data_IF_029853798256
#
_entry.id   IF_029853798256
#
_cell.length_a   1.000
_cell.length_b   1.000
_cell.length_c   1.000
_cell.angle_alpha   90.00
_cell.angle_beta   90.00
_cell.angle_gamma   90.00
#
_symmetry.space_group_name_H-M   'P 1'
#
loop_
_entity.id
_entity.type
_entity.pdbx_description
1 polymer ?
#
# COMPACT_ATOMS: atom_id res chain seq x y z
N UNK A 1 6.31 25.69 -39.88
CA UNK A 1 5.39 24.27 -39.55
C UNK A 1 5.69 24.21 -37.94
N UNK A 2 4.83 24.26 -37.47
CA UNK A 2 4.57 24.08 -36.07
C UNK A 2 4.91 22.40 -35.85
N UNK A 3 5.56 22.24 -34.81
CA UNK A 3 6.40 20.73 -33.75
C UNK A 3 4.80 19.56 -33.68
N UNK A 4 4.86 18.27 -33.86
CA UNK A 4 4.33 17.17 -33.05
C UNK A 4 4.04 18.12 -31.27
N UNK A 5 4.94 18.43 -30.71
CA UNK A 5 4.81 18.68 -29.78
C UNK A 5 4.86 19.81 -29.15
N UNK A 6 4.58 20.83 -29.74
CA UNK A 6 4.36 22.48 -29.86
C UNK A 6 3.97 22.87 -28.53
N UNK A 7 2.63 22.29 -28.32
CA UNK A 7 1.04 22.01 -27.34
C UNK A 7 1.42 21.42 -26.31
N UNK A 8 2.49 20.33 -26.47
CA UNK A 8 2.89 19.58 -24.63
C UNK A 8 3.04 20.33 -23.56
N UNK A 9 2.71 20.71 -22.62
CA UNK A 9 2.65 20.76 -21.28
C UNK A 9 3.42 20.51 -20.51
N UNK A 10 4.67 21.01 -19.81
CA UNK A 10 5.49 20.25 -18.65
C UNK A 10 4.24 20.19 -17.49
N UNK A 11 4.11 18.06 -17.33
CA UNK A 11 3.37 17.71 -16.08
C UNK A 11 4.23 18.23 -14.94
N UNK A 12 3.12 18.40 -13.51
CA UNK A 12 3.15 18.50 -12.50
C UNK A 12 4.83 17.68 -12.30
N UNK A 13 5.62 17.94 -11.53
CA UNK A 13 6.62 16.84 -10.67
C UNK A 13 5.30 16.39 -9.59
N UNK A 14 5.83 14.58 -9.33
CA UNK A 14 5.30 14.08 -8.52
C UNK A 14 5.66 14.98 -7.08
N UNK A 15 5.01 14.68 -6.52
CA UNK A 15 5.51 15.56 -5.09
C UNK A 15 6.32 14.48 -4.31
N UNK A 16 6.35 13.48 -3.82
CA UNK A 16 7.09 12.18 -3.48
C UNK A 16 8.66 12.11 -4.20
N UNK A 17 8.33 11.96 -6.01
CA UNK A 17 9.70 12.02 -6.54
C UNK A 17 10.57 13.37 -6.40
N UNK A 18 9.79 14.53 -6.92
CA UNK A 18 10.45 15.70 -6.58
C UNK A 18 11.34 15.96 -5.52
N UNK A 19 10.52 15.19 -4.10
CA UNK A 19 11.44 15.06 -3.21
C UNK A 19 12.62 14.63 -2.41
N UNK A 20 12.90 13.07 -3.59
CA UNK A 20 13.51 12.31 -3.41
C UNK A 20 14.76 13.12 -4.63
N UNK A 21 15.00 13.55 -5.74
CA UNK A 21 15.79 14.64 -6.13
C UNK A 21 16.11 15.61 -5.21
N UNK A 22 15.68 16.53 -4.48
CA UNK A 22 16.07 17.77 -3.65
C UNK A 22 16.87 16.84 -2.68
N UNK A 23 16.43 15.96 -2.13
CA UNK A 23 17.26 15.53 -0.59
C UNK A 23 18.83 14.79 -1.36
N UNK A 24 18.43 14.16 -2.99
CA UNK A 24 19.64 13.58 -3.60
C UNK A 24 21.07 15.06 -3.59
N UNK A 25 20.42 16.15 -4.02
CA UNK A 25 21.09 17.05 -4.71
C UNK A 25 21.59 18.03 -3.10
N UNK A 26 20.74 17.52 -1.96
CA UNK A 26 21.64 18.65 -0.66
C UNK A 26 23.08 17.46 -0.35
N UNK A 27 23.76 18.76 0.13
CA UNK A 27 25.54 18.45 0.57
C UNK A 27 25.10 18.00 2.00
N UNK A 28 24.03 18.74 2.58
CA UNK A 28 24.40 18.69 4.02
C UNK A 28 24.59 16.96 4.49
N UNK A 29 25.37 16.82 5.45
CA UNK A 29 26.01 15.21 5.74
C UNK A 29 24.84 14.38 6.47
N UNK A 30 24.26 15.62 7.31
CA UNK A 30 22.84 14.86 8.46
C UNK A 30 21.52 14.92 7.47
N UNK A 31 21.27 14.95 6.48
CA UNK A 31 20.09 15.33 5.86
C UNK A 31 19.27 13.55 6.32
N UNK A 32 18.22 14.22 6.54
CA UNK A 32 16.93 12.69 6.39
C UNK A 32 15.97 13.06 5.72
N UNK A 33 15.66 11.43 5.10
CA UNK A 33 14.35 11.92 4.55
C UNK A 33 13.38 10.46 4.74
N UNK A 34 12.44 11.59 5.22
CA UNK A 34 10.86 10.90 5.60
C UNK A 34 9.80 11.01 4.98
N UNK A 35 10.58 11.35 3.36
CA UNK A 35 9.17 11.44 2.46
C UNK A 35 8.97 10.30 1.72
N UNK A 36 9.59 9.43 1.82
CA UNK A 36 9.81 8.48 1.44
C UNK A 36 8.30 7.46 1.37
N UNK A 37 8.48 5.94 0.72
CA UNK A 37 7.10 5.04 1.26
C UNK A 37 8.79 3.61 1.21
N UNK A 38 9.73 3.52 1.42
CA UNK A 38 10.29 2.74 1.79
C UNK A 38 11.04 2.41 3.66
N UNK A 39 11.12 0.88 3.57
CA UNK A 39 11.34 0.76 4.96
C UNK A 39 13.29 0.95 4.87
N UNK A 40 13.62 1.24 5.64
CA UNK A 40 15.02 1.45 6.07
C UNK A 40 15.51 1.10 7.19
N UNK A 41 16.50 -0.33 7.47
CA UNK A 41 16.94 -0.84 8.34
C UNK A 41 18.02 0.32 9.13
N UNK A 42 18.51 0.12 10.57
CA UNK A 42 19.04 0.88 11.65
C UNK A 42 19.97 1.43 11.12
N UNK A 43 20.90 0.68 9.93
CA UNK A 43 21.94 1.43 8.77
C UNK A 43 21.79 2.42 8.18
N UNK A 44 20.04 3.08 8.25
CA UNK A 44 19.83 4.00 6.87
C UNK A 44 19.81 3.20 5.80
N UNK A 45 19.81 1.62 5.28
CA UNK A 45 19.68 1.25 3.97
C UNK A 45 18.43 0.15 3.61
N UNK A 46 18.07 0.55 2.80
CA UNK A 46 17.19 -0.70 2.70
C UNK A 46 17.34 -2.09 2.43
N UNK A 47 17.12 -2.95 3.17
CA UNK A 47 17.32 -4.32 3.38
C UNK A 47 17.05 -4.97 2.14
N UNK A 48 17.94 -6.47 1.87
CA UNK A 48 18.21 -7.48 1.64
C UNK A 48 17.57 -8.80 2.27
N UNK A 49 15.90 -8.68 2.34
CA UNK A 49 15.54 -9.89 3.59
C UNK A 49 16.27 -11.36 2.73
N UNK A 50 16.71 -12.11 4.11
CA UNK A 50 17.21 -13.49 4.15
C UNK A 50 16.82 -14.32 3.81
N UNK A 51 15.31 -14.28 3.81
CA UNK A 51 14.51 -15.55 2.70
C UNK A 51 14.45 -15.02 1.20
N UNK A 52 14.58 -13.79 0.98
CA UNK A 52 14.32 -13.22 -0.48
C UNK A 52 15.80 -13.65 -1.25
N UNK A 53 17.48 -12.97 -0.19
CA UNK A 53 18.52 -14.09 -0.75
C UNK A 53 18.57 -15.42 -0.80
N UNK A 54 18.31 -15.91 0.34
CA UNK A 54 18.68 -17.78 -0.32
C UNK A 54 17.46 -17.90 -1.31
N UNK A 55 16.69 -17.42 -1.65
CA UNK A 55 15.50 -17.64 -2.91
C UNK A 55 16.32 -17.74 -4.55
N UNK A 56 16.81 -16.36 -4.28
CA UNK A 56 17.57 -16.24 -5.42
C UNK A 56 18.87 -16.25 -5.01
N UNK A 57 19.57 -17.13 -4.41
CA UNK A 57 20.94 -17.74 -4.55
C UNK A 57 20.45 -19.26 -5.12
N UNK A 58 19.30 -19.80 -4.56
CA UNK A 58 19.03 -21.64 -4.93
C UNK A 58 18.18 -21.50 -6.47
N UNK A 59 17.38 -19.93 -6.93
CA UNK A 59 17.04 -19.44 -8.34
C UNK A 59 18.51 -19.44 -9.44
N UNK A 60 19.47 -18.76 -9.01
CA UNK A 60 20.65 -18.80 -10.10
C UNK A 60 21.19 -20.00 -9.82
N UNK A 61 21.42 -20.96 -8.81
CA UNK A 61 22.14 -21.72 -8.90
C UNK A 61 21.31 -22.84 -10.23
N UNK A 62 19.65 -23.02 -10.03
CA UNK A 62 19.19 -23.84 -11.05
C UNK A 62 19.14 -23.51 -12.72
N UNK A 63 19.24 -21.81 -12.89
CA UNK A 63 19.85 -21.60 -13.86
C UNK A 63 18.52 -21.50 -15.13
N UNK A 64 17.04 -21.53 -14.64
CA UNK A 64 15.83 -21.34 -15.63
C UNK A 64 15.41 -20.60 -16.42
N UNK A 65 15.25 -20.97 -18.02
CA UNK A 65 15.19 -20.21 -18.69
C UNK A 65 14.30 -18.87 -19.13
N UNK A 66 14.24 -18.23 -19.68
CA UNK A 66 13.64 -16.42 -19.63
C UNK A 66 13.09 -16.41 -20.35
N UNK A 67 12.03 -17.55 -20.77
CA UNK A 67 10.73 -17.62 -22.08
C UNK A 67 9.74 -16.30 -20.85
N UNK A 68 8.57 -16.14 -22.02
CA UNK A 68 7.40 -15.58 -21.33
C UNK A 68 6.81 -16.34 -20.33
N UNK A 69 5.86 -15.55 -19.73
CA UNK A 69 5.05 -16.35 -18.92
C UNK A 69 3.48 -16.16 -19.19
N UNK A 70 2.75 -17.39 -18.86
CA UNK A 70 1.23 -16.95 -18.81
C UNK A 70 0.97 -16.05 -18.31
N UNK A 71 -0.45 -14.95 -18.99
CA UNK A 71 -0.73 -13.50 -19.15
C UNK A 71 -0.92 -13.51 -17.63
N UNK A 72 -1.62 -14.26 -17.12
CA UNK A 72 -2.06 -14.06 -15.48
C UNK A 72 -0.98 -14.13 -14.75
N UNK A 73 0.40 -14.72 -14.57
CA UNK A 73 1.49 -15.13 -14.11
C UNK A 73 1.62 -16.50 -13.74
N UNK A 74 2.16 -16.68 -13.33
CA UNK A 74 2.43 -18.41 -12.63
C UNK A 74 1.67 -18.97 -11.85
N UNK A 75 1.23 -20.08 -11.83
CA UNK A 75 0.17 -21.01 -10.88
C UNK A 75 0.56 -21.12 -9.39
N UNK A 76 1.84 -20.99 -9.21
CA UNK A 76 2.29 -21.27 -8.04
C UNK A 76 2.64 -20.13 -7.28
N UNK A 77 2.90 -18.72 -8.48
CA UNK A 77 2.70 -17.62 -7.60
C UNK A 77 1.26 -17.51 -6.88
N UNK A 78 0.04 -17.16 -8.34
CA UNK A 78 -1.16 -16.81 -8.24
C UNK A 78 -1.76 -17.39 -6.79
N UNK A 79 -1.41 -18.82 -6.18
CA UNK A 79 -1.88 -19.99 -5.13
C UNK A 79 -1.12 -19.01 -3.84
N UNK A 80 0.50 -18.75 -4.07
CA UNK A 80 0.82 -18.18 -2.81
C UNK A 80 0.46 -17.05 -2.44
N UNK A 81 0.03 -16.21 -3.25
CA UNK A 81 -0.68 -14.87 -3.14
C UNK A 81 -2.31 -15.31 -2.11
N UNK A 82 -3.17 -16.06 -2.82
CA UNK A 82 -4.55 -16.58 -2.32
C UNK A 82 -4.42 -17.07 -1.19
N UNK A 83 -3.26 -17.79 -0.26
CA UNK A 83 -3.04 -18.33 0.26
C UNK A 83 -2.58 -17.31 1.44
N UNK A 84 -1.69 -16.67 1.13
CA UNK A 84 -1.84 -15.15 2.51
C UNK A 84 -2.52 -14.39 2.59
N UNK A 85 -3.13 -14.15 1.30
CA UNK A 85 -4.57 -13.24 1.52
C UNK A 85 -5.62 -13.82 2.49
N UNK A 86 -6.38 -15.02 2.21
CA UNK A 86 -7.18 -15.69 2.30
C UNK A 86 -7.44 -17.05 3.26
N UNK A 87 -6.09 -17.29 3.21
CA UNK A 87 -5.62 -18.68 4.27
C UNK A 87 -5.88 -19.64 3.49
N UNK A 88 -5.05 -20.66 3.72
CA UNK A 88 -4.83 -22.33 2.88
C UNK A 88 -6.04 -23.18 3.18
N UNK A 89 -7.27 -22.94 4.39
CA UNK A 89 -8.63 -23.76 4.47
C UNK A 89 -9.06 -22.92 4.22
N UNK A 90 -9.41 -21.72 3.21
CA UNK A 90 -10.21 -20.61 2.62
C UNK A 90 -11.55 -21.56 2.03
N UNK A 91 -12.86 -21.80 2.25
CA UNK A 91 -14.06 -22.01 1.99
C UNK A 91 -13.94 -21.38 0.51
N UNK A 92 -14.00 -19.97 0.21
CA UNK A 92 -13.83 -18.98 -1.39
C UNK A 92 -12.84 -20.04 -2.35
N UNK A 93 -11.74 -20.27 -1.67
CA UNK A 93 -10.40 -20.35 -2.33
C UNK A 93 -10.97 -22.50 -3.08
N UNK A 94 -11.35 -23.01 -2.00
CA UNK A 94 -12.17 -24.25 -2.17
C UNK A 94 -13.70 -24.36 -2.92
N UNK A 95 -13.74 -23.33 -3.12
CA UNK A 95 -15.05 -22.91 -3.84
C UNK A 95 -14.74 -22.39 -5.37
N UNK A 96 -13.19 -22.07 -5.55
CA UNK A 96 -12.77 -21.54 -7.12
C UNK A 96 -13.29 -20.02 -6.89
N UNK A 97 -13.66 -19.45 -5.59
CA UNK A 97 -14.49 -17.88 -5.91
C UNK A 97 -12.90 -16.85 -6.18
N UNK A 98 -11.93 -16.92 -5.97
CA UNK A 98 -11.08 -16.87 -6.36
C UNK A 98 -10.10 -16.86 -8.08
N UNK A 99 -9.89 -15.40 -8.71
CA UNK A 99 -9.09 -15.61 -9.83
C UNK A 99 -8.07 -14.71 -9.00
N UNK A 100 -6.81 -14.79 -9.38
CA UNK A 100 -5.54 -13.78 -8.94
C UNK A 100 -4.76 -13.93 -10.06
N UNK A 101 -3.78 -12.55 -10.60
CA UNK A 101 -3.08 -12.41 -11.50
C UNK A 101 -1.88 -11.20 -11.48
N UNK A 102 -0.92 -12.08 -11.34
CA UNK A 102 0.29 -11.09 -11.15
C UNK A 102 0.46 -10.17 -11.53
N UNK A 103 0.49 -8.78 -11.29
CA UNK A 103 0.99 -7.22 -11.69
C UNK A 103 1.80 -7.01 -10.89
N UNK A 104 2.29 -5.48 -11.87
CA UNK A 104 3.57 -4.58 -11.68
C UNK A 104 3.42 -3.89 -10.25
N UNK A 105 3.26 -4.52 -9.26
CA UNK A 105 3.15 -4.04 -8.09
C UNK A 105 2.06 -3.85 -7.49
N UNK A 106 1.27 -3.52 -6.21
CA UNK A 106 -0.28 -2.56 -6.11
C UNK A 106 -0.86 -2.25 -7.15
N UNK A 107 0.06 -0.78 -7.46
CA UNK A 107 0.07 0.47 -8.72
C UNK A 107 -0.44 -0.99 -10.17
N UNK A 108 0.17 -1.90 -10.51
CA UNK A 108 -0.20 -2.48 -11.93
C UNK A 108 -1.63 -3.44 -11.36
N UNK A 109 -1.63 -4.06 -10.07
CA UNK A 109 -2.76 -4.60 -10.01
C UNK A 109 -4.44 -3.28 -9.97
N UNK A 110 -3.92 -2.79 -9.17
CA UNK A 110 -5.19 -1.24 -9.33
C UNK A 110 -5.32 -0.69 -10.39
N UNK A 111 -4.15 -0.79 -11.95
CA UNK A 111 -4.42 0.06 -12.70
C UNK A 111 -5.07 -1.42 -13.71
N UNK A 112 -5.04 -2.86 -13.39
CA UNK A 112 -5.50 -3.63 -14.21
C UNK A 112 -7.26 -3.95 -13.56
N UNK A 113 -7.23 -4.04 -12.10
CA UNK A 113 -8.40 -3.98 -12.05
C UNK A 113 -9.36 -2.54 -12.08
N UNK A 114 -8.98 -1.34 -12.12
CA UNK A 114 -9.49 0.01 -12.55
C UNK A 114 -10.00 -0.23 -13.98
N UNK A 115 -9.20 -0.82 -15.02
CA UNK A 115 -9.83 -0.48 -16.52
C UNK A 115 -10.40 -1.76 -16.81
N UNK A 116 -10.37 -2.90 -16.03
CA UNK A 116 -11.20 -3.89 -16.39
C UNK A 116 -12.69 -3.21 -15.36
N UNK A 117 -12.67 -2.50 -14.44
CA UNK A 117 -13.88 -2.28 -13.93
C UNK A 117 -14.62 -1.09 -14.74
N UNK A 118 -13.99 -0.35 -15.41
CA UNK A 118 -13.65 0.81 -16.22
C UNK A 118 -14.90 0.16 -17.63
N UNK A 119 -14.23 -1.22 -18.38
CA UNK A 119 -14.85 -1.56 -18.70
C UNK A 119 -17.01 -2.38 -18.39
N UNK A 120 -16.69 -2.86 -16.93
CA UNK A 120 -17.84 -3.39 -16.50
C UNK A 120 -18.99 -2.24 -15.62
N UNK A 121 -18.80 -1.66 -15.47
CA UNK A 121 -19.67 -0.33 -14.68
C UNK A 121 -18.93 1.33 -15.62
N UNK A 122 -19.23 1.69 -16.52
CA UNK A 122 -18.30 2.75 -17.33
C UNK A 122 -18.81 3.90 -16.72
N UNK A 123 -20.28 3.58 -16.08
CA UNK A 123 -21.00 5.58 -15.71
C UNK A 123 -20.69 5.21 -14.01
N UNK A 124 -19.92 4.09 -13.06
CA UNK A 124 -19.63 3.87 -11.80
C UNK A 124 -18.57 5.05 -11.64
N UNK A 125 -18.94 5.48 -10.21
CA UNK A 125 -17.76 6.69 -9.33
C UNK A 125 -16.67 6.08 -8.41
N UNK A 126 -15.84 6.36 -8.54
CA UNK A 126 -14.90 6.11 -7.43
C UNK A 126 -14.52 7.18 -6.40
N UNK A 127 -14.56 6.21 -5.02
CA UNK A 127 -14.55 6.78 -4.22
C UNK A 127 -12.92 6.62 -2.89
N UNK A 128 -12.46 7.88 -2.88
CA UNK A 128 -11.47 7.37 -1.85
C UNK A 128 -11.46 7.74 -0.68
N UNK A 129 -10.04 7.86 0.23
CA UNK A 129 -10.55 7.83 1.49
C UNK A 129 -10.41 9.93 1.51
N UNK A 130 -10.41 10.54 2.45
CA UNK A 130 -9.95 11.99 2.52
C UNK A 130 -8.81 11.94 3.56
N UNK A 131 -7.25 12.02 3.46
CA UNK A 131 -7.08 12.04 2.51
C UNK A 131 -6.56 10.27 1.91
N UNK A 132 -6.27 10.10 0.66
CA UNK A 132 -5.57 8.82 0.70
C UNK A 132 -4.05 9.02 -0.28
N UNK A 133 -3.49 7.70 -0.68
CA UNK A 133 -2.28 7.48 -1.42
C UNK A 133 -2.53 8.45 -2.78
N UNK A 134 -1.90 9.46 -2.63
CA UNK A 134 -2.21 10.60 -4.15
C UNK A 134 -2.45 9.84 -5.12
N UNK A 135 -1.39 8.37 -5.51
CA UNK A 135 -1.25 8.15 -7.05
C UNK A 135 -3.05 7.10 -7.20
N UNK A 136 -3.60 7.04 -5.97
CA UNK A 136 -5.46 6.53 -6.37
C UNK A 136 -5.71 7.39 -6.99
N UNK A 137 -5.90 8.81 -6.84
CA UNK A 137 -6.76 10.06 -7.32
C UNK A 137 -5.78 9.60 -9.04
N UNK A 138 -4.98 10.08 -9.13
CA UNK A 138 -4.30 10.18 -10.55
C UNK A 138 -4.56 8.48 -11.78
N UNK A 139 -4.68 7.41 -11.13
CA UNK A 139 -4.69 6.43 -11.33
C UNK A 139 -6.22 5.88 -11.82
N UNK A 140 -7.02 6.44 -11.10
CA UNK A 140 -8.23 5.88 -11.45
C UNK A 140 -9.27 7.24 -12.68
N UNK A 141 -8.60 8.22 -12.40
CA UNK A 141 -8.77 9.63 -13.60
C UNK A 141 -8.35 9.15 -14.74
N UNK A 142 -7.23 8.39 -14.41
CA UNK A 142 -6.21 7.78 -15.98
C UNK A 142 -6.95 7.07 -16.75
N UNK A 143 -7.68 5.99 -15.58
CA UNK A 143 -8.43 5.23 -16.15
C UNK A 143 -9.85 5.09 -16.48
N UNK A 144 -10.05 6.60 -16.94
CA UNK A 144 -11.19 7.35 -17.07
C UNK A 144 -12.45 7.45 -15.88
N UNK A 145 -12.44 7.30 -14.27
CA UNK A 145 -12.97 7.47 -13.88
C UNK A 145 -13.57 8.87 -13.06
N UNK A 146 -14.64 9.33 -13.09
CA UNK A 146 -14.69 10.39 -12.11
C UNK A 146 -14.18 9.73 -10.14
N UNK A 147 -13.25 10.49 -9.63
CA UNK A 147 -12.82 9.92 -8.53
C UNK A 147 -13.45 11.28 -7.57
N UNK A 148 -14.50 11.12 -6.36
CA UNK A 148 -14.51 11.77 -5.17
C UNK A 148 -13.80 11.06 -3.98
N UNK A 149 -14.15 11.90 -2.60
CA UNK A 149 -13.69 11.56 -1.68
C UNK A 149 -14.78 11.38 -0.92
N UNK A 150 -14.77 10.11 0.17
CA UNK A 150 -15.11 10.28 1.48
C UNK A 150 -14.41 10.50 3.07
N UNK A 151 -14.89 11.19 3.72
CA UNK A 151 -14.56 11.51 4.67
C UNK A 151 -14.13 10.37 5.88
N UNK A 152 -12.72 10.61 6.08
CA UNK A 152 -11.61 9.26 6.47
C UNK A 152 -10.61 9.95 7.96
N UNK A 153 -9.77 11.09 7.60
CA UNK A 153 -9.11 11.44 8.38
C UNK A 153 -9.96 12.55 9.04
N UNK A 154 -9.97 12.77 10.71
CA UNK A 154 -9.82 14.00 11.56
C UNK A 154 -8.68 14.67 12.37
N UNK A 155 -8.73 15.69 11.66
CA UNK A 155 -7.11 16.49 11.96
C UNK A 155 -7.12 17.01 14.10
N UNK A 156 -8.71 16.48 14.15
CA UNK A 156 -8.96 17.02 15.53
C UNK A 156 -8.67 16.25 16.67
N UNK A 157 -8.96 15.00 16.33
CA UNK A 157 -8.71 14.12 17.03
C UNK A 157 -7.12 13.25 16.52
N UNK A 158 -6.97 13.15 15.25
CA UNK A 158 -6.00 12.84 14.87
C UNK A 158 -6.17 10.87 14.64
N UNK A 159 -7.46 10.38 14.72
CA UNK A 159 -7.75 8.89 14.29
C UNK A 159 -8.92 9.34 12.77
N UNK A 160 -9.69 8.37 12.90
CA UNK A 160 -10.60 7.77 12.08
C UNK A 160 -11.98 8.60 12.25
N UNK A 161 -12.26 9.97 11.05
CA UNK A 161 -13.83 10.63 10.86
C UNK A 161 -15.07 9.03 10.86
N UNK A 162 -15.15 8.24 11.99
CA UNK A 162 -15.87 7.49 11.59
C UNK A 162 -17.39 7.32 11.05
N UNK A 163 -18.16 8.79 11.65
CA UNK A 163 -19.30 9.07 11.44
C UNK A 163 -19.39 9.67 9.86
N UNK A 164 -18.39 10.67 9.80
CA UNK A 164 -18.41 11.02 8.48
C UNK A 164 -18.18 9.44 7.20
N UNK A 165 -17.56 8.67 7.70
CA UNK A 165 -17.62 7.94 6.60
C UNK A 165 -18.44 6.98 6.54
N UNK A 166 -18.91 6.58 7.33
CA UNK A 166 -20.41 5.87 7.62
C UNK A 166 -21.62 6.73 6.53
N UNK A 167 -21.70 8.05 6.94
CA UNK A 167 -22.39 9.18 6.37
C UNK A 167 -22.15 9.09 4.52
N UNK A 168 -21.10 9.12 4.32
CA UNK A 168 -20.74 8.94 2.60
C UNK A 168 -21.11 8.02 2.27
N UNK A 169 -20.62 6.58 2.87
CA UNK A 169 -21.01 5.49 1.98
C UNK A 169 -22.62 4.89 2.27
N UNK A 170 -23.15 5.49 2.57
CA UNK A 170 -24.59 5.29 2.85
C UNK A 170 -25.17 5.94 1.78
N UNK A 171 -24.78 7.57 1.90
CA UNK A 171 -25.51 8.38 0.38
C UNK A 171 -24.35 8.01 -0.69
N UNK A 172 -23.92 6.69 -0.70
CA UNK A 172 -23.43 6.53 -2.33
C UNK A 172 -24.55 5.62 -3.51
N UNK A 173 -24.14 6.19 -4.54
CA UNK A 173 -24.97 5.49 -5.47
C UNK A 173 -24.74 4.21 -5.26
N UNK A 174 -25.83 3.24 -5.56
CA UNK A 174 -25.09 1.56 -6.16
C UNK A 174 -24.37 1.66 -7.35
N UNK A 175 -23.44 0.70 -7.16
CA UNK A 175 -22.54 0.32 -7.92
C UNK A 175 -21.12 1.50 -8.05
N UNK A 176 -21.19 2.22 -6.79
CA UNK A 176 -19.98 2.65 -6.99
C UNK A 176 -18.69 2.33 -6.04
N UNK A 177 -17.91 2.88 -6.89
CA UNK A 177 -16.48 1.92 -6.37
C UNK A 177 -15.92 2.23 -5.27
N UNK A 178 -15.52 1.97 -3.91
CA UNK A 178 -15.02 1.95 -3.27
C UNK A 178 -13.60 2.08 -2.78
N UNK A 179 -12.52 2.37 -2.93
CA UNK A 179 -10.92 2.24 -2.37
C UNK A 179 -11.23 1.82 -1.29
N UNK A 180 -10.24 1.01 -0.60
CA UNK A 180 -10.44 0.59 1.39
C UNK A 180 -8.61 0.20 1.08
N UNK A 181 -8.17 1.00 2.23
CA UNK A 181 -6.85 0.32 2.75
C UNK A 181 -7.34 -0.54 3.66
N UNK A 182 -6.51 -1.46 3.49
CA UNK A 182 -6.56 -2.63 3.84
C UNK A 182 -6.62 -2.88 5.79
N UNK A 183 -5.27 -2.19 5.91
CA UNK A 183 -4.33 -1.82 7.47
C UNK A 183 -3.28 -0.98 6.36
N UNK A 184 -2.76 -0.05 8.14
CA UNK A 184 -1.46 0.58 7.69
C UNK A 184 -1.93 1.68 6.72
N UNK A 185 -3.21 2.65 7.08
CA UNK A 185 -4.06 3.76 5.70
C UNK A 185 -2.49 4.36 5.39
N UNK A 186 -1.87 4.86 4.04
CA UNK A 186 -1.17 5.51 3.78
C UNK A 186 -2.23 7.00 2.91
N UNK A 187 -1.84 8.36 3.62
CA UNK A 187 -0.57 8.52 4.05
C UNK A 187 -0.63 8.54 6.05
N UNK A 188 -2.09 8.44 6.54
CA UNK A 188 -2.00 8.92 7.86
C UNK A 188 -1.77 8.04 9.01
N UNK A 189 -1.60 6.72 8.61
CA UNK A 189 -1.30 5.24 9.88
C UNK A 189 -2.88 5.50 10.87
N UNK A 190 -3.41 5.92 10.73
CA UNK A 190 -5.41 6.23 11.25
C UNK A 190 -6.19 4.77 10.57
N UNK A 191 -6.29 3.24 11.23
CA UNK A 191 -6.42 2.74 10.73
C UNK A 191 -8.27 2.53 11.47
N UNK A 192 -8.99 1.82 10.99
CA UNK A 192 -10.19 1.37 11.26
C UNK A 192 -10.22 -0.10 12.44
N UNK A 193 -10.92 0.04 13.32
CA UNK A 193 -11.19 -1.32 14.39
C UNK A 193 -11.73 -2.21 13.68
N UNK A 194 -12.20 -3.38 14.51
CA UNK A 194 -12.77 -4.43 14.14
C UNK A 194 -14.23 -4.45 14.02
N UNK A 195 -14.76 -3.88 14.82
CA UNK A 195 -16.53 -3.42 15.08
C UNK A 195 -16.47 -2.17 13.93
N UNK A 196 -16.01 -1.28 13.18
CA UNK A 196 -15.83 0.02 12.28
C UNK A 196 -15.61 -0.88 10.78
N UNK A 197 -14.86 -2.10 10.85
CA UNK A 197 -14.72 -2.98 9.74
C UNK A 197 -16.07 -3.63 9.46
N UNK A 198 -16.68 -4.09 10.80
CA UNK A 198 -17.92 -4.50 10.13
C UNK A 198 -19.12 -3.90 9.79
N UNK A 199 -19.25 -2.96 10.31
CA UNK A 199 -20.08 -1.89 9.97
C UNK A 199 -19.89 -1.37 8.67
N UNK A 200 -18.68 -0.91 8.18
CA UNK A 200 -18.19 -1.11 6.52
C UNK A 200 -18.85 -1.92 5.61
N UNK A 201 -18.09 -3.09 6.09
CA UNK A 201 -18.70 -4.34 5.27
C UNK A 201 -20.34 -4.41 4.88
N UNK A 202 -20.94 -3.90 6.12
CA UNK A 202 -22.35 -4.18 6.11
C UNK A 202 -22.48 -3.16 5.46
N UNK A 203 -22.38 -2.15 5.43
CA UNK A 203 -22.67 -0.81 4.63
C UNK A 203 -22.55 -0.92 2.87
N UNK A 204 -20.88 -1.53 2.15
CA UNK A 204 -21.06 -1.83 1.38
C UNK A 204 -22.08 -2.85 0.58
N UNK A 205 -22.53 -4.14 1.43
CA UNK A 205 -23.79 -4.78 1.14
C UNK A 205 -24.95 -4.27 0.93
N UNK A 206 -25.28 -3.51 1.73
CA UNK A 206 -26.55 -2.82 1.70
C UNK A 206 -26.84 -1.59 1.17
N UNK A 207 -25.70 -1.26 0.58
CA UNK A 207 -25.39 0.24 -0.55
C UNK A 207 -25.16 -0.46 -1.96
N UNK A 208 -24.97 -1.98 -2.07
CA UNK A 208 -24.53 -2.22 -3.40
C UNK A 208 -23.07 -1.53 -3.85
N UNK A 209 -22.65 -1.76 -3.19
CA UNK A 209 -20.68 -0.98 -3.43
C UNK A 209 -19.76 -2.17 -3.61
N UNK A 210 -19.27 -1.49 -4.63
CA UNK A 210 -18.14 -2.16 -5.28
C UNK A 210 -16.90 -1.91 -4.49
N UNK A 211 -16.39 -3.06 -3.41
CA UNK A 211 -15.39 -2.68 -2.50
C UNK A 211 -13.99 -3.11 -3.30
N UNK A 212 -12.58 -2.20 -3.51
CA UNK A 212 -11.50 -2.43 -4.29
C UNK A 212 -10.87 -1.55 -2.94
N UNK A 213 -10.17 -3.19 -2.71
CA UNK A 213 -9.56 -3.45 -1.02
C UNK A 213 -8.09 -3.29 -1.58
N UNK A 214 -7.09 -2.36 -0.95
CA UNK A 214 -5.33 -1.94 -1.41
C UNK A 214 -5.18 -2.57 -0.28
N UNK A 215 -4.28 -3.64 -0.44
CA UNK A 215 -3.25 -4.31 0.40
C UNK A 215 -2.06 -4.28 0.50
N UNK A 216 -0.93 -3.05 0.57
CA UNK A 216 0.30 -2.93 0.34
C UNK A 216 1.08 -3.37 1.74
N UNK A 217 0.24 -3.28 3.00
CA UNK A 217 1.32 -3.69 3.84
C UNK A 217 1.03 -4.15 4.69
N UNK A 218 0.24 -5.59 4.48
CA UNK A 218 0.27 -6.76 5.19
C UNK A 218 1.38 -7.10 5.83
N UNK A 219 1.20 -7.58 7.31
CA UNK A 219 2.17 -7.55 8.37
C UNK A 219 2.89 -6.72 8.85
N UNK A 220 2.45 -5.24 8.68
CA UNK A 220 3.24 -3.81 8.98
C UNK A 220 2.37 -3.36 10.30
N UNK A 221 1.28 -3.78 10.46
CA UNK A 221 0.11 -3.10 11.52
C UNK A 221 0.49 -4.16 12.69
N UNK A 222 -0.11 -5.07 13.08
CA UNK A 222 -0.43 -6.89 14.06
C UNK A 222 0.06 -7.32 13.20
N UNK A 223 0.55 -8.05 12.12
CA UNK A 223 1.10 -8.99 11.67
C UNK A 223 0.16 -9.74 10.76
N UNK A 224 0.78 -10.57 9.37
CA UNK A 224 0.31 -11.09 8.65
C UNK A 224 -1.15 -11.44 8.84
N UNK A 225 -1.76 -12.59 9.46
CA UNK A 225 -3.06 -13.02 10.20
C UNK A 225 -4.06 -11.54 10.37
N UNK A 226 -3.56 -11.00 11.51
CA UNK A 226 -4.53 -9.60 11.91
C UNK A 226 -4.68 -8.88 10.81
N UNK A 227 -3.65 -8.53 10.10
CA UNK A 227 -3.67 -7.29 9.01
C UNK A 227 -4.80 -7.89 8.17
N UNK A 228 -5.38 -8.67 8.18
CA UNK A 228 -6.15 -9.43 6.71
C UNK A 228 -7.52 -9.39 7.32
N UNK A 229 -7.57 -8.89 8.42
CA UNK A 229 -9.11 -8.60 9.13
C UNK A 229 -9.90 -8.01 7.97
N UNK A 230 -9.65 -6.94 7.52
CA UNK A 230 -10.91 -6.43 6.04
C UNK A 230 -10.88 -7.55 5.57
N UNK A 231 -10.08 -8.47 4.52
CA UNK A 231 -10.26 -9.15 3.52
C UNK A 231 -11.24 -10.64 4.68
N UNK A 232 -10.75 -11.01 5.13
CA UNK A 232 -11.51 -12.15 6.45
C UNK A 232 -13.49 -11.41 6.67
N UNK A 233 -13.22 -10.80 6.75
CA UNK A 233 -14.92 -10.12 6.90
C UNK A 233 -15.37 -10.26 5.51
N UNK A 234 -14.99 -9.18 4.46
CA UNK A 234 -15.45 -9.23 3.15
C UNK A 234 -15.76 -10.68 2.83
N UNK A 235 -14.76 -11.22 2.87
CA UNK A 235 -14.83 -13.24 2.31
C UNK A 235 -16.20 -13.78 3.11
N UNK A 236 -15.82 -13.55 4.46
CA UNK A 236 -17.23 -14.27 5.39
C UNK A 236 -18.92 -13.45 4.42
N UNK A 237 -18.83 -12.52 4.03
CA UNK A 237 -19.79 -11.45 3.92
C UNK A 237 -20.55 -11.97 2.71
N UNK A 238 -19.78 -12.80 2.07
CA UNK A 238 -20.23 -13.19 0.64
C UNK A 238 -20.10 -11.99 -0.56
N UNK A 239 -19.84 -10.84 -0.09
CA UNK A 239 -19.86 -10.16 -1.41
C UNK A 239 -18.38 -10.42 -2.35
N UNK A 240 -18.96 -9.84 -3.54
CA UNK A 240 -17.50 -10.07 -4.53
C UNK A 240 -16.89 -8.53 -4.22
N UNK A 241 -16.04 -8.80 -4.52
CA UNK A 241 -14.48 -7.43 -4.63
C UNK A 241 -13.47 -7.43 -5.22
N UNK A 242 -12.31 -6.63 -4.89
CA UNK A 242 -11.21 -6.33 -5.63
C UNK A 242 -9.86 -6.13 -4.57
N UNK A 243 -9.29 -6.52 -5.08
CA UNK A 243 -7.64 -7.05 -3.98
C UNK A 243 -6.97 -6.50 -5.00
N UNK A 244 -5.82 -5.81 -4.81
CA UNK A 244 -4.76 -4.91 -5.09
C UNK A 244 -4.00 -5.62 -3.88
N UNK A 245 -3.17 -6.30 -3.70
CA UNK A 245 -2.13 -6.82 -2.97
C UNK A 245 -0.02 -6.22 -3.52
N UNK A 246 0.39 -5.85 -2.72
CA UNK A 246 1.87 -5.53 -3.32
C UNK A 246 2.72 -6.49 -2.14
N UNK A 247 3.91 -6.64 -3.08
CA UNK A 247 5.07 -7.15 -1.74
C UNK A 247 6.21 -6.30 -2.00
N UNK A 248 6.12 -5.00 -2.28
CA UNK A 248 7.59 -3.49 -2.22
C UNK A 248 7.83 -3.97 -1.06
N UNK A 249 7.22 -3.79 -0.34
CA UNK A 249 7.33 -3.13 0.84
C UNK A 249 7.37 -4.51 2.00
N UNK A 250 6.39 -5.83 2.30
CA UNK A 250 6.66 -6.54 3.04
C UNK A 250 7.81 -7.87 2.36
N UNK A 251 8.03 -7.83 1.50
CA UNK A 251 9.20 -8.39 1.10
C UNK A 251 10.45 -7.53 0.61
N UNK A 252 10.63 -6.15 0.52
CA UNK A 252 11.64 -5.48 0.36
C UNK A 252 11.92 -5.19 -1.17
N UNK A 253 11.14 -6.07 -1.65
CA UNK A 253 11.07 -6.32 -3.22
C UNK A 253 10.81 -4.68 -3.89
N UNK A 254 10.98 -3.93 -3.92
CA UNK A 254 10.54 -1.74 -3.95
C UNK A 254 10.47 -1.88 -6.06
N UNK A 255 11.71 -2.29 -6.23
CA UNK A 255 12.15 -2.13 -7.64
C UNK A 255 11.76 -3.25 -8.76
N UNK A 256 11.76 -4.49 -7.83
CA UNK A 256 11.07 -5.93 -9.00
C UNK A 256 9.81 -5.65 -9.22
N UNK A 257 8.57 -4.95 -8.54
CA UNK A 257 7.51 -4.59 -9.20
C UNK A 257 6.60 -6.06 -9.06
N UNK A 258 6.58 -6.74 -8.02
CA UNK A 258 5.84 -7.95 -7.49
C UNK A 258 4.42 -7.02 -6.77
N UNK A 259 4.03 -7.81 -7.59
CA UNK A 259 1.87 -7.49 -6.60
C UNK A 259 1.32 -8.92 -7.26
N UNK A 260 -0.04 -8.62 -6.96
CA UNK A 260 -1.39 -9.01 -7.44
C UNK A 260 -2.60 -8.48 -7.46
N UNK A 261 -3.44 -8.78 -8.51
CA UNK A 261 -4.96 -8.51 -8.60
C UNK A 261 -5.76 -9.76 -8.05
N UNK A 262 -6.53 -9.56 -7.39
CA UNK A 262 -7.50 -10.87 -6.95
C UNK A 262 -8.72 -10.35 -7.03
N UNK A 263 -9.58 -11.22 -7.34
CA UNK A 263 -10.84 -10.66 -7.86
C UNK A 263 -11.76 -11.82 -6.95
N UNK A 264 -12.24 -11.46 -6.49
CA UNK A 264 -13.38 -12.64 -5.60
C UNK A 264 -14.72 -12.25 -6.67
N UNK A 265 -15.16 -13.58 -7.10
CA UNK A 265 -16.63 -13.63 -7.71
C UNK A 265 -17.60 -14.36 -6.86
N UNK A 266 -18.95 -14.81 -7.57
CA UNK A 266 -20.17 -15.26 -6.93
C UNK A 266 -19.73 -17.07 -7.00
N UNK A 267 -18.66 -17.48 -8.22
CA UNK A 267 -18.62 -18.71 -8.18
C UNK A 267 -17.24 -18.94 -8.97
N UNK A 268 -17.19 -20.69 -9.34
CA UNK A 268 -16.33 -20.99 -10.17
C UNK A 268 -16.37 -20.78 -11.43
N UNK A 269 -17.44 -21.05 -12.40
CA UNK A 269 -17.91 -20.64 -13.78
C UNK A 269 -17.61 -18.86 -13.66
N UNK A 270 -18.01 -18.16 -13.26
CA UNK A 270 -17.78 -16.77 -13.36
C UNK A 270 -16.91 -16.23 -12.83
N UNK A 271 -15.79 -16.95 -11.80
CA UNK A 271 -14.51 -16.50 -12.11
C UNK A 271 -14.09 -17.32 -12.80
N UNK A 272 -13.89 -18.31 -14.07
CA UNK A 272 -13.89 -18.41 -15.18
C UNK A 272 -14.06 -17.38 -16.30
N UNK A 273 -14.83 -16.62 -16.46
CA UNK A 273 -15.50 -15.66 -17.51
C UNK A 273 -14.65 -14.26 -17.05
N UNK A 274 -14.30 -14.05 -16.24
CA UNK A 274 -13.57 -12.90 -15.64
C UNK A 274 -12.28 -12.70 -15.72
N UNK A 275 -12.14 -13.77 -15.44
CA UNK A 275 -10.52 -14.13 -16.04
C UNK A 275 -9.87 -14.19 -17.27
N UNK A 276 -11.15 -14.80 -18.08
CA UNK A 276 -10.80 -14.69 -19.10
C UNK A 276 -10.62 -13.06 -19.67
N UNK A 277 -11.56 -12.05 -19.58
CA UNK A 277 -11.71 -10.72 -19.62
C UNK A 277 -10.15 -9.59 -18.79
N UNK A 278 -10.12 -10.44 -17.72
CA UNK A 278 -8.79 -9.98 -17.31
C UNK A 278 -7.43 -9.84 -18.05
N UNK A 279 -7.52 -10.97 -18.44
CA UNK A 279 -6.38 -11.12 -19.44
C UNK A 279 -6.14 -10.82 -20.65
N UNK A 280 -7.48 -10.09 -21.14
CA UNK A 280 -7.28 -9.04 -22.20
C UNK A 280 -6.55 -7.73 -21.99
N UNK A 281 -6.80 -7.50 -20.78
CA UNK A 281 -6.40 -6.64 -20.35
C UNK A 281 -5.14 -6.64 -19.90
N UNK A 282 -4.85 -7.39 -19.50
CA UNK A 282 -3.18 -7.24 -19.49
C UNK A 282 -2.64 -7.26 -20.72
N UNK A 283 -2.64 -8.36 -21.45
CA UNK A 283 -2.25 -8.77 -22.39
C UNK A 283 -2.32 -7.74 -23.62
N UNK A 284 -3.06 -6.43 -23.90
CA UNK A 284 -2.52 -5.47 -24.07
C UNK A 284 -2.24 -4.21 -23.63
N UNK A 285 -1.76 -4.39 -22.55
CA UNK A 285 -1.15 -3.01 -21.58
C UNK A 285 0.21 -3.43 -21.77
N UNK A 286 0.38 -4.90 -21.03
CA UNK A 286 2.53 -5.46 -20.98
C UNK A 286 2.47 -6.63 -21.58
N UNK A 287 1.55 -7.53 -21.86
CA UNK A 287 1.32 -8.66 -22.31
C UNK A 287 1.83 -9.74 -21.16
N UNK A 288 2.42 -10.23 -20.91
CA UNK A 288 3.05 -10.94 -19.12
C UNK A 288 4.03 -10.13 -18.85
N UNK A 289 3.52 -10.64 -17.16
CA UNK A 289 4.22 -10.31 -15.97
C UNK A 289 5.93 -10.21 -16.17
N UNK A 290 7.02 -9.52 -15.46
CA UNK A 290 7.84 -10.36 -15.11
C UNK A 290 8.33 -10.84 -14.15
N UNK A 291 9.51 -11.69 -14.41
CA UNK A 291 9.79 -13.54 -13.99
C UNK A 291 10.22 -13.29 -12.31
N UNK A 292 10.88 -12.26 -12.42
CA UNK A 292 12.03 -13.17 -11.58
C UNK A 292 12.10 -12.17 -9.78
N UNK A 293 10.70 -11.32 -9.79
CA UNK A 293 10.55 -11.13 -8.36
C UNK A 293 9.45 -12.08 -8.08
N UNK A 294 8.22 -12.70 -8.88
CA UNK A 294 7.16 -13.51 -8.86
C UNK A 294 7.80 -14.93 -8.30
N UNK A 295 8.74 -15.23 -9.24
CA UNK A 295 9.65 -16.68 -8.70
C UNK A 295 9.82 -16.41 -7.34
N UNK A 296 10.58 -15.07 -6.54
CA UNK A 296 11.23 -15.01 -6.11
C UNK A 296 10.28 -15.59 -4.64
N UNK A 297 9.28 -14.68 -4.87
CA UNK A 297 8.34 -14.76 -3.47
C UNK A 297 7.35 -16.30 -3.41
N UNK A 298 7.16 -16.39 -4.98
CA UNK A 298 6.22 -17.78 -5.07
C UNK A 298 7.49 -18.82 -4.21
N UNK A 299 8.64 -18.78 -4.35
CA UNK A 299 10.11 -19.57 -3.93
C UNK A 299 9.69 -19.54 -2.35
N UNK A 300 9.55 -18.00 -1.85
CA UNK A 300 9.68 -18.03 -0.43
C UNK A 300 8.51 -18.65 0.44
N UNK A 301 7.30 -18.26 -0.42
CA UNK A 301 6.04 -18.72 0.54
C UNK A 301 5.48 -20.44 0.45
N UNK A 302 6.22 -20.76 -0.51
CA UNK A 302 5.98 -22.21 -0.78
C UNK A 302 7.24 -22.92 0.10
N UNK A 303 7.97 -22.88 0.59
CA UNK A 303 9.13 -23.37 1.46
C UNK A 303 8.59 -23.17 2.55
N UNK A 304 8.01 -24.03 3.48
CA UNK A 304 7.89 -23.97 5.17
C UNK A 304 9.00 -22.54 5.70
N UNK A 305 10.21 -23.41 5.55
CA UNK A 305 11.61 -22.77 6.00
C UNK A 305 11.86 -21.11 5.81
N UNK A 306 11.61 -21.07 4.40
CA UNK A 306 11.45 -19.99 4.07
C UNK A 306 10.59 -18.89 4.12
N UNK A 307 9.45 -19.42 4.21
CA UNK A 307 8.36 -18.99 4.89
C UNK A 307 8.69 -18.48 6.34
N UNK A 308 9.08 -19.34 6.97
CA UNK A 308 9.04 -18.76 8.98
C UNK A 308 10.13 -17.69 8.61
N UNK A 309 11.53 -17.83 8.07
CA UNK A 309 12.46 -16.84 7.96
C UNK A 309 12.04 -15.55 7.60
N UNK A 310 10.99 -15.33 6.47
CA UNK A 310 10.22 -14.28 6.07
C UNK A 310 9.35 -14.37 6.33
N UNK A 311 8.39 -14.65 7.59
CA UNK A 311 7.42 -14.07 8.78
C UNK A 311 8.50 -13.44 9.29
N UNK A 312 9.49 -14.10 10.17
CA UNK A 312 10.50 -13.27 11.29
C UNK A 312 10.75 -12.45 10.73
N UNK A 313 11.33 -11.72 9.86
CA UNK A 313 12.20 -10.50 9.40
C UNK A 313 10.75 -9.66 9.44
N UNK A 314 9.84 -9.87 9.01
CA UNK A 314 8.75 -8.92 8.51
C UNK A 314 8.24 -8.58 10.36
N UNK A 315 8.40 -9.41 10.71
CA UNK A 315 7.86 -9.18 12.53
C UNK A 315 9.34 -8.15 12.96
N UNK A 316 10.31 -8.07 12.64
CA UNK A 316 11.27 -7.34 12.74
C UNK A 316 11.10 -6.18 12.75
N UNK A 317 10.90 -5.96 10.98
CA UNK A 317 10.86 -4.84 10.28
C UNK A 317 9.42 -3.78 11.50
N UNK A 318 8.53 -4.76 11.36
CA UNK A 318 7.04 -3.97 12.17
C UNK A 318 7.23 -3.78 13.51
N UNK A 319 8.17 -4.68 14.78
CA UNK A 319 8.80 -4.26 15.96
C UNK A 319 9.73 -2.89 15.81
N UNK A 320 10.51 -2.78 15.12
CA UNK A 320 11.50 -1.68 14.87
C UNK A 320 11.17 -0.34 14.26
N UNK A 321 9.85 -0.82 13.73
CA UNK A 321 9.20 0.60 13.32
C UNK A 321 8.12 0.89 14.90
N UNK A 322 7.78 0.22 15.36
CA UNK A 322 6.82 0.57 16.67
C UNK A 322 7.73 1.02 17.83
N UNK A 323 9.30 0.33 17.75
CA UNK A 323 9.97 0.93 18.70
C UNK A 323 10.82 2.72 18.43
N UNK A 324 10.40 3.10 17.02
CA UNK A 324 10.75 4.45 16.75
C UNK A 324 9.13 5.33 17.03
N UNK A 325 8.49 4.57 16.48
CA UNK A 325 7.37 5.62 16.87
C UNK A 325 7.09 5.83 18.47
N UNK A 326 7.41 5.03 19.54
CA UNK A 326 7.56 5.53 20.99
C UNK A 326 8.79 6.46 21.12
N UNK A 327 9.99 5.90 20.40
CA UNK A 327 11.14 6.50 20.99
C UNK A 327 10.97 8.34 20.27
N UNK A 328 10.29 8.35 19.07
CA UNK A 328 10.05 9.96 18.67
C UNK A 328 9.34 10.48 19.33
N UNK A 329 7.95 9.89 19.74
CA UNK A 329 7.23 10.80 20.75
C UNK A 329 7.98 11.19 22.37
N UNK A 330 8.90 10.17 22.81
CA UNK A 330 9.10 9.94 24.24
C UNK A 330 10.11 11.37 24.36
N UNK A 331 11.11 11.92 22.92
CA UNK A 331 11.78 12.35 22.41
C UNK A 331 11.47 14.03 22.31
N UNK A 332 10.38 13.77 21.67
CA UNK A 332 9.49 15.14 21.45
C UNK A 332 9.42 15.27 22.81
N UNK A 333 8.60 14.57 23.81
CA UNK A 333 7.77 15.32 25.04
C UNK A 333 9.02 15.90 25.95
N UNK A 334 10.49 14.89 25.68
CA UNK A 334 11.64 15.31 26.24
C UNK A 334 12.45 16.74 26.35
N UNK A 335 11.96 16.93 24.39
CA UNK A 335 12.25 18.48 24.27
C UNK A 335 10.83 19.80 24.60
N UNK A 336 9.97 19.18 25.32
CA UNK A 336 8.93 20.18 25.06
C UNK A 336 7.92 19.96 24.36
N UNK A 337 8.08 19.36 23.41
CA UNK A 337 6.90 18.84 22.60
C UNK A 337 5.76 18.28 23.06
N UNK A 338 4.58 18.77 23.20
CA UNK A 338 3.35 18.20 23.70
C UNK A 338 2.61 17.17 22.69
N UNK A 339 1.39 16.79 22.78
CA UNK A 339 0.78 16.75 21.75
C UNK A 339 0.91 15.74 20.45
N UNK A 340 1.81 14.80 20.65
CA UNK A 340 2.43 14.03 19.28
C UNK A 340 1.91 12.23 19.62
N UNK A 341 1.11 11.93 21.29
CA UNK A 341 0.96 10.68 21.41
C UNK A 341 -0.10 9.93 20.24
N UNK A 342 -0.53 10.10 19.18
CA UNK A 342 -1.30 9.97 17.95
C UNK A 342 0.12 8.66 17.20
N UNK A 343 1.50 9.26 17.36
CA UNK A 343 2.16 8.80 16.61
C UNK A 343 2.60 7.07 16.97
N UNK A 344 2.24 6.98 18.11
CA UNK A 344 2.53 5.50 19.45
C UNK A 344 0.59 4.77 18.71
N UNK A 345 -0.27 5.25 18.07
CA UNK A 345 -1.61 4.40 17.86
C UNK A 345 -1.67 4.09 16.18
N UNK A 346 -1.30 5.34 15.94
CA UNK A 346 -1.00 5.01 14.28
C UNK A 346 -0.37 3.93 13.76
N UNK A 347 -0.21 3.02 12.71
CA UNK A 347 0.05 1.80 12.28
C UNK A 347 0.80 1.94 11.26
N UNK A 348 1.62 1.36 10.83
CA UNK A 348 2.21 0.60 9.06
C UNK A 348 3.21 1.95 9.59
N UNK A 349 3.86 2.30 7.87
CA UNK A 349 5.20 2.91 8.00
C UNK A 349 4.85 4.55 8.20
N UNK A 350 3.91 5.35 8.26
CA UNK A 350 3.48 6.50 8.04
C UNK A 350 3.07 6.82 9.09
N UNK A 351 3.27 8.27 9.47
CA UNK A 351 2.42 8.71 11.10
C UNK A 351 1.94 9.88 10.03
N UNK A 352 0.45 10.70 10.59
CA UNK A 352 0.80 12.45 9.83
C UNK A 352 0.45 12.99 10.92
N UNK A 353 2.08 13.81 11.29
CA UNK A 353 2.38 14.70 12.50
C UNK A 353 1.59 15.91 12.83
N UNK A 354 0.68 16.33 11.69
CA UNK A 354 -0.18 17.50 11.98
C UNK A 354 0.85 18.67 11.28
N UNK A 355 1.94 18.67 11.43
CA UNK A 355 3.15 19.96 10.65
C UNK A 355 2.50 20.82 9.87
N UNK A 356 2.04 21.79 9.92
CA UNK A 356 1.79 22.75 8.76
C UNK A 356 2.95 22.79 7.76
N UNK A 357 2.64 22.86 6.18
CA UNK A 357 3.15 23.27 5.21
C UNK A 357 4.62 24.36 5.35
N UNK A 358 4.64 25.28 6.04
CA UNK A 358 5.40 25.91 6.54
C UNK A 358 6.74 25.43 7.69
N UNK A 359 5.91 24.53 8.90
CA UNK A 359 7.14 24.01 9.16
C UNK A 359 7.50 22.72 8.62
N UNK A 360 6.58 21.90 7.80
CA UNK A 360 7.60 21.08 7.05
C UNK A 360 8.64 21.58 5.65
N UNK A 361 8.65 22.75 5.67
CA UNK A 361 9.30 23.78 4.62
C UNK A 361 10.68 24.07 5.31
N UNK A 362 10.63 24.57 6.83
CA UNK A 362 11.56 24.56 7.94
C UNK A 362 12.30 23.90 8.15
N UNK A 363 11.66 22.58 8.42
CA UNK A 363 12.63 21.24 8.75
C UNK A 363 13.75 20.91 7.25
N UNK A 364 12.56 21.00 6.12
CA UNK A 364 14.11 21.19 5.25
C UNK A 364 14.89 21.63 4.96
N UNK A 365 14.60 23.27 5.10
CA UNK A 365 15.52 24.38 4.51
C UNK A 365 16.55 24.55 5.87
N UNK A 366 16.32 24.24 7.12
CA UNK A 366 17.05 24.68 8.55
C UNK A 366 17.80 23.41 8.94
N UNK A 367 17.08 22.23 8.49
CA UNK A 367 17.93 21.09 9.34
C UNK A 367 17.83 19.87 7.86
N UNK A 368 17.55 20.51 6.74
CA UNK A 368 17.74 19.18 5.92
C UNK A 368 16.93 17.96 5.95
N UNK A 369 15.68 18.07 6.68
CA UNK A 369 14.44 16.84 6.93
C UNK A 369 13.39 17.14 5.84
N UNK A 370 13.35 15.67 5.47
CA UNK A 370 12.65 16.30 4.09
C UNK A 370 11.31 15.14 4.70
N UNK A 371 10.47 16.33 4.53
CA UNK A 371 9.02 15.29 4.66
C UNK A 371 7.84 15.74 3.76
N UNK A 372 6.72 15.35 3.56
CA UNK A 372 5.92 15.48 2.22
C UNK A 372 5.00 16.94 3.32
N UNK A 373 4.32 17.83 2.24
CA UNK A 373 4.26 19.33 2.64
C UNK A 373 2.86 19.10 3.44
N UNK A 374 2.35 17.87 3.15
CA UNK A 374 1.29 17.83 4.07
C UNK A 374 1.19 17.16 5.57
N UNK A 375 2.72 17.14 5.77
CA UNK A 375 3.12 16.62 7.10
C UNK A 375 3.20 14.85 7.39
N UNK A 376 2.98 14.03 6.67
CA UNK A 376 3.32 13.06 6.55
C UNK A 376 4.97 12.14 6.41
N UNK A 377 5.17 11.45 7.63
CA UNK A 377 6.31 11.15 7.78
C UNK A 377 6.48 9.74 7.72
N UNK A 378 7.51 9.02 6.66
CA UNK A 378 7.99 7.70 7.05
C UNK A 378 8.68 7.32 8.35
N UNK A 379 7.45 6.89 9.26
CA UNK A 379 8.55 6.36 10.66
C UNK A 379 9.09 5.37 10.26
N UNK A 380 9.14 4.42 9.15
CA UNK A 380 10.08 3.36 9.09
C UNK A 380 11.60 3.59 8.44
N UNK A 381 11.73 5.20 8.11
CA UNK A 381 13.17 6.02 7.82
C UNK A 381 13.99 6.05 8.76
N UNK A 382 13.24 6.91 10.30
CA UNK A 382 13.88 6.74 11.50
C UNK A 382 14.70 5.44 12.06
N UNK A 383 16.07 5.83 12.65
CA UNK A 383 16.46 4.92 13.29
C UNK A 383 17.47 5.26 14.40
N UNK A 384 17.74 4.68 15.25
CA UNK A 384 18.72 4.87 16.20
C UNK A 384 19.91 6.27 16.09
N UNK A 385 20.13 6.26 15.03
CA UNK A 385 20.94 7.09 14.82
C UNK A 385 20.39 8.66 14.11
N UNK A 386 19.48 8.64 13.88
CA UNK A 386 18.64 9.74 13.57
C UNK A 386 17.47 10.44 13.82
N UNK A 387 17.00 9.83 15.27
CA UNK A 387 16.24 9.83 15.95
C UNK A 387 15.92 11.35 16.94
N UNK A 388 17.70 11.19 17.69
CA UNK A 388 17.83 12.39 18.07
C UNK A 388 17.15 13.63 17.51
N UNK A 389 18.24 13.85 16.58
CA UNK A 389 18.32 14.79 15.48
C UNK A 389 16.82 15.23 14.80
N UNK A 390 16.17 14.27 14.18
CA UNK A 390 14.66 14.75 14.19
C UNK A 390 13.72 15.41 15.40
N UNK A 391 13.80 14.05 16.19
CA UNK A 391 13.07 15.10 17.17
C UNK A 391 13.49 16.31 17.86
N UNK A 392 14.38 16.75 17.75
CA UNK A 392 14.90 17.99 18.43
C UNK A 392 14.71 19.34 17.19
N UNK A 393 14.60 18.71 16.00
CA UNK A 393 14.31 19.77 14.75
C UNK A 393 12.89 19.94 14.65
N UNK A 394 12.26 18.84 14.64
CA UNK A 394 10.89 18.77 14.72
C UNK A 394 10.54 20.08 15.97
N UNK A 395 10.51 19.94 16.98
CA UNK A 395 10.56 20.68 18.46
C UNK A 395 11.22 21.96 18.40
N UNK A 396 11.64 22.39 17.23
CA UNK A 396 12.08 23.48 16.78
C UNK A 396 11.11 24.04 15.49
N UNK A 397 10.59 23.60 15.11
CA UNK A 397 9.96 24.51 14.24
C UNK A 397 8.33 24.76 14.25
N UNK A 398 8.02 23.69 15.44
CA UNK A 398 7.02 24.11 16.04
C UNK A 398 6.51 25.27 17.42
N UNK A 399 8.18 25.75 17.37
CA UNK A 399 7.89 26.78 18.26
C UNK A 399 8.27 28.31 17.24
#
# INVERSE_FOLDING_TARGET
MSSLFATVEMAPRDPILGLNEAFNADSNPAKVNLGVGVYFGDDGKIPLLGAVKAAEKARLETQPPRGYQPIEGIAAYNNAVQNLLFGKDSALLAAGRAITCECLGGTGALKVGADYLKRLLPEAKVYISDPSWENHRALFESAGFTVDNYAYYDAATRGVNFAGMKAALAAMPARSIVVLHACCHNPTGADLSAAQWAEVVDLVKQRDLVAFIDMAYQGFADGIKPDALALDLFAASGLQFVVSSSFSKSFSLYGERVGALTIVTAGKDESARVLSQVKRVIRTNYSNPPTHGGAVVAAVLSSPELRQQWEDELAGMRERIRAMRMSLVDKLTAAGATGFDFIKVQRGMFSYTGLTAAQVERLKAEFGIYAVSTGRICVAALNTRNIDYVAKAIATVIK
#
